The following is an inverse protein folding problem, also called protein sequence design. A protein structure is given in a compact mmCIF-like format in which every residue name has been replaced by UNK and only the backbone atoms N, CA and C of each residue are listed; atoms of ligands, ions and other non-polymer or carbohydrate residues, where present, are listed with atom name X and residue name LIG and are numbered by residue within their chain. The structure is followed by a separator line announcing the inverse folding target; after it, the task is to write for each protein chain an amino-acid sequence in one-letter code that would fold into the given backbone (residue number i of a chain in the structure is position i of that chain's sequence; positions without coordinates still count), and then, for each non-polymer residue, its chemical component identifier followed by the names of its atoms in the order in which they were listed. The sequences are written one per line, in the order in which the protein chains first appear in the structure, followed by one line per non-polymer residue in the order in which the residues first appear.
data_IF_884295583388
#
_entry.id   IF_884295583388
#
_cell.length_a   1.000
_cell.length_b   1.000
_cell.length_c   1.000
_cell.angle_alpha   90.00
_cell.angle_beta   90.00
_cell.angle_gamma   90.00
#
_symmetry.space_group_name_H-M   'P 1'
#
loop_
_entity.id
_entity.type
_entity.pdbx_description
1 polymer ?
#
# COMPACT_ATOMS: atom_id res chain seq x y z
N UNK A 1 -6.16 4.60 -0.30
CA UNK A 1 -5.77 3.28 0.83
C UNK A 1 -6.68 2.90 1.53
N UNK A 2 -6.69 1.60 1.80
CA UNK A 2 -7.39 0.75 2.67
C UNK A 2 -7.17 1.32 4.02
N UNK A 3 -5.99 1.58 4.65
CA UNK A 3 -5.23 1.76 5.50
C UNK A 3 -5.78 3.12 6.52
N UNK A 4 -6.37 4.19 5.37
CA UNK A 4 -7.28 5.32 5.30
C UNK A 4 -8.39 5.20 6.00
N UNK A 5 -8.79 4.22 4.87
CA UNK A 5 -10.46 3.78 4.98
C UNK A 5 -10.36 3.12 6.33
N UNK A 6 -9.81 2.66 7.01
CA UNK A 6 -10.10 1.85 8.11
C UNK A 6 -10.14 2.78 9.44
N UNK A 7 -9.07 3.52 8.98
CA UNK A 7 -8.60 4.96 9.95
C UNK A 7 -10.21 5.78 10.20
N UNK A 8 -10.61 6.37 8.95
CA UNK A 8 -12.04 7.00 8.88
C UNK A 8 -12.78 6.06 9.78
N UNK A 9 -13.20 4.73 9.56
CA UNK A 9 -14.18 3.84 10.26
C UNK A 9 -14.03 3.76 11.87
N UNK A 10 -12.74 4.02 12.29
CA UNK A 10 -12.26 3.78 13.61
C UNK A 10 -12.71 4.89 14.04
N UNK A 11 -12.90 6.12 13.73
CA UNK A 11 -12.48 7.74 14.22
C UNK A 11 -14.20 7.84 14.12
N UNK A 12 -15.01 7.25 13.13
CA UNK A 12 -16.38 7.08 13.23
C UNK A 12 -17.21 6.51 14.82
N UNK A 13 -16.44 5.10 14.66
CA UNK A 13 -16.87 4.29 15.59
C UNK A 13 -16.61 4.39 17.28
N UNK A 14 -15.69 5.13 17.27
CA UNK A 14 -14.63 5.69 19.01
C UNK A 14 -15.93 6.91 19.46
N UNK A 15 -16.70 7.84 18.75
CA UNK A 15 -17.63 9.01 18.89
C UNK A 15 -17.18 9.48 20.22
N UNK A 16 -15.80 9.74 20.42
CA UNK A 16 -15.58 10.94 21.11
C UNK A 16 -15.99 12.41 20.60
N UNK A 17 -15.92 13.02 21.41
CA UNK A 17 -16.24 14.63 20.67
C UNK A 17 -15.21 15.23 20.74
N UNK A 18 -13.56 15.19 21.66
CA UNK A 18 -13.07 15.47 21.19
C UNK A 18 -11.60 14.40 20.87
N UNK A 19 -10.78 14.64 19.90
CA UNK A 19 -9.49 14.02 19.63
C UNK A 19 -9.09 14.31 18.58
N UNK A 20 -6.99 13.69 18.55
CA UNK A 20 -6.13 14.88 18.02
C UNK A 20 -5.61 13.12 17.75
N UNK A 21 -5.82 13.46 15.96
CA UNK A 21 -5.16 12.41 15.49
C UNK A 21 -4.42 12.81 14.15
N UNK A 22 -2.90 12.08 14.01
CA UNK A 22 -2.24 11.97 12.84
C UNK A 22 -1.99 10.80 12.00
N UNK A 23 -1.82 10.89 11.19
CA UNK A 23 -2.20 10.01 9.79
C UNK A 23 -1.73 10.43 8.75
N UNK A 24 -0.20 9.96 8.83
CA UNK A 24 0.77 10.04 7.25
C UNK A 24 1.02 8.76 6.40
N UNK A 25 0.63 8.94 5.32
CA UNK A 25 0.74 8.73 3.76
C UNK A 25 2.27 8.76 3.60
N UNK A 26 2.75 7.84 3.99
CA UNK A 26 4.74 8.59 3.50
C UNK A 26 5.34 7.25 3.04
N UNK A 27 6.48 7.83 2.86
CA UNK A 27 7.66 6.78 1.94
C UNK A 27 8.03 5.45 2.52
N UNK A 28 7.77 4.19 2.61
CA UNK A 28 8.26 3.09 3.42
C UNK A 28 9.39 3.17 4.36
N UNK A 29 10.85 3.90 4.03
CA UNK A 29 11.12 4.17 5.22
C UNK A 29 10.90 4.87 5.90
N UNK A 30 10.24 6.03 5.89
CA UNK A 30 9.53 7.23 6.49
C UNK A 30 8.92 6.16 7.81
N UNK A 31 7.81 5.21 7.17
CA UNK A 31 6.57 4.43 7.93
C UNK A 31 7.74 3.90 9.10
N UNK A 32 8.89 2.97 8.93
CA UNK A 32 9.63 2.58 9.60
C UNK A 32 9.84 3.38 10.76
N UNK A 33 10.95 4.28 10.64
CA UNK A 33 11.46 5.56 11.04
C UNK A 33 10.48 6.02 12.23
N UNK A 34 9.32 6.57 11.79
CA UNK A 34 8.17 7.09 12.38
C UNK A 34 7.62 5.90 13.67
N UNK A 35 7.72 4.74 13.27
CA UNK A 35 7.55 3.22 14.32
C UNK A 35 9.07 3.88 15.50
N UNK A 36 10.31 3.03 14.71
CA UNK A 36 11.34 3.35 15.57
C UNK A 36 11.30 4.67 16.57
N UNK A 37 11.07 5.45 16.10
CA UNK A 37 11.01 6.63 16.87
C UNK A 37 9.85 7.14 17.76
N UNK A 38 9.30 6.34 17.62
CA UNK A 38 7.63 6.37 18.50
C UNK A 38 7.02 7.80 18.03
N UNK A 39 7.15 8.16 17.17
CA UNK A 39 6.28 9.37 16.38
C UNK A 39 4.88 8.39 15.83
N UNK A 40 4.95 7.21 15.79
CA UNK A 40 3.92 6.49 15.46
C UNK A 40 3.65 5.36 15.84
N UNK A 41 2.23 4.83 16.63
CA UNK A 41 2.33 3.58 17.34
C UNK A 41 2.10 2.14 16.30
N UNK A 42 2.04 2.67 14.93
CA UNK A 42 1.32 1.63 14.27
C UNK A 42 1.59 2.60 12.69
N UNK A 43 2.74 1.17 12.13
CA UNK A 43 2.69 1.63 10.46
C UNK A 43 1.98 0.44 9.93
N UNK A 44 1.88 0.74 8.57
CA UNK A 44 1.06 -0.39 7.69
C UNK A 44 2.05 -0.32 6.47
N UNK A 45 2.40 -1.67 6.50
CA UNK A 45 3.30 -2.15 4.82
C UNK A 45 2.90 -3.53 4.49
N UNK A 46 3.79 -3.82 3.65
CA UNK A 46 3.47 -5.61 3.63
C UNK A 46 5.25 -5.30 2.97
N UNK A 47 5.49 -7.09 3.24
CA UNK A 47 6.43 -7.76 2.94
C UNK A 47 6.14 -9.05 1.74
N UNK A 48 6.90 -9.02 1.09
CA UNK A 48 7.41 -9.98 -0.45
C UNK A 48 8.38 -10.84 -0.08
N UNK A 49 8.41 -12.14 -0.88
CA UNK A 49 9.28 -12.87 -1.25
C UNK A 49 10.64 -12.04 -1.09
N UNK A 50 10.91 -11.10 -2.12
CA UNK A 50 11.47 -10.13 -2.44
C UNK A 50 12.63 -9.39 -1.36
N UNK A 51 11.09 -8.57 -0.66
CA UNK A 51 11.60 -7.62 0.53
C UNK A 51 11.97 -8.05 1.83
N UNK A 52 11.33 -9.17 2.31
CA UNK A 52 11.60 -9.46 3.35
C UNK A 52 12.20 -10.03 4.36
N UNK A 53 13.11 -10.09 3.51
CA UNK A 53 14.60 -10.55 4.63
C UNK A 53 15.65 -9.32 4.95
N UNK A 54 15.29 -8.23 3.67
CA UNK A 54 16.33 -7.06 4.01
C UNK A 54 15.40 -6.12 5.17
N UNK A 55 13.54 -6.32 4.84
CA UNK A 55 12.83 -5.30 5.74
C UNK A 55 13.43 -6.39 7.46
N UNK A 56 13.17 -7.48 7.32
CA UNK A 56 13.16 -8.44 8.38
C UNK A 56 14.43 -7.90 9.38
N UNK A 57 15.57 -7.74 8.78
CA UNK A 57 16.69 -7.44 9.36
C UNK A 57 16.69 -6.31 9.82
N UNK A 58 16.32 -4.85 8.82
CA UNK A 58 16.16 -3.48 9.31
C UNK A 58 15.08 -3.25 11.00
N UNK A 59 13.96 -4.54 10.64
CA UNK A 59 12.75 -4.00 11.86
C UNK A 59 13.72 -4.98 13.23
N UNK A 60 14.30 -5.65 12.93
CA UNK A 60 15.27 -6.36 14.33
C UNK A 60 15.86 -5.38 14.59
N UNK A 61 16.69 -4.76 13.64
CA UNK A 61 17.76 -3.40 14.24
C UNK A 61 17.24 -2.06 14.63
N UNK A 62 15.86 -2.44 14.43
CA UNK A 62 15.24 -0.53 14.61
C UNK A 62 14.04 -1.02 16.41
N UNK A 63 14.43 -2.63 16.63
CA UNK A 63 13.39 -2.99 17.57
C UNK A 63 12.10 -2.85 17.24
N UNK A 64 11.88 -3.33 16.29
CA UNK A 64 10.19 -3.29 15.47
C UNK A 64 9.80 -4.52 15.45
N UNK A 65 8.45 -5.21 15.77
CA UNK A 65 8.12 -6.19 15.14
C UNK A 65 7.03 -5.97 14.31
N UNK A 66 6.84 -6.92 13.42
CA UNK A 66 5.87 -7.30 12.09
C UNK A 66 4.96 -8.11 12.75
N UNK A 67 3.77 -7.73 12.48
CA UNK A 67 3.01 -9.17 12.66
C UNK A 67 1.73 -8.88 11.19
N UNK A 68 1.69 -10.06 10.57
CA UNK A 68 1.03 -10.40 9.29
C UNK A 68 -0.43 -10.26 9.69
N UNK A 69 -1.10 -9.21 8.43
CA UNK A 69 -2.76 -9.22 9.04
C UNK A 69 -3.61 -9.81 7.88
N UNK A 70 -3.26 -9.94 6.70
CA UNK A 70 -3.65 -10.97 5.26
C UNK A 70 -2.77 -11.09 4.48
N UNK A 71 -3.38 -11.84 3.21
CA UNK A 71 -2.20 -12.30 1.97
C UNK A 71 -3.29 -11.62 1.26
N UNK A 72 -2.74 -11.74 -0.11
CA UNK A 72 -3.17 -10.96 -1.12
C UNK A 72 -2.71 -10.88 -2.55
N UNK A 73 -2.90 -11.26 -3.55
CA UNK A 73 -2.43 -10.88 -4.94
C UNK A 73 -1.88 -9.71 -5.77
N UNK A 74 -0.93 -9.76 -6.52
CA UNK A 74 -1.24 -8.44 -7.45
C UNK A 74 -1.98 -8.26 -8.55
N UNK A 75 -2.76 -6.87 -8.07
CA UNK A 75 -3.41 -6.55 -9.48
C UNK A 75 -3.26 -4.91 -9.68
N UNK A 76 -3.45 -4.92 -11.19
CA UNK A 76 -2.98 -4.48 -12.05
C UNK A 76 -3.94 -2.54 -11.63
N UNK A 77 -3.64 -1.85 -11.25
CA UNK A 77 -5.05 -0.48 -11.21
C UNK A 77 -4.67 0.78 -12.03
N UNK A 78 -5.77 0.90 -12.97
CA UNK A 78 -5.75 1.49 -14.04
C UNK A 78 -7.40 2.20 -13.81
N UNK A 79 -7.65 3.23 -14.47
CA UNK A 79 -8.92 3.75 -14.53
C UNK A 79 -9.79 3.14 -15.83
N UNK A 80 -11.07 3.19 -15.90
CA UNK A 80 -11.98 2.24 -16.10
C UNK A 80 -12.11 2.13 -17.66
N UNK A 81 -11.92 3.59 -18.42
CA UNK A 81 -11.35 3.66 -19.63
C UNK A 81 -10.33 3.20 -20.41
N UNK A 82 -9.25 3.08 -19.66
CA UNK A 82 -8.02 2.49 -19.97
C UNK A 82 -8.17 1.21 -21.07
N UNK A 83 -7.18 1.51 -22.32
CA UNK A 83 -7.52 0.06 -23.43
C UNK A 83 -7.25 -1.26 -22.30
N UNK A 84 -7.11 -1.33 -21.42
CA UNK A 84 -6.62 -2.72 -20.90
C UNK A 84 -8.08 -3.01 -19.77
N UNK A 85 -8.74 -2.05 -19.27
CA UNK A 85 -9.61 -2.52 -18.75
C UNK A 85 -11.04 -3.46 -18.93
N UNK A 86 -10.85 -3.72 -20.29
CA UNK A 86 -11.96 -4.87 -20.54
C UNK A 86 -10.94 -6.09 -20.28
N UNK A 87 -9.86 -6.52 -19.96
CA UNK A 87 -9.44 -7.61 -19.85
C UNK A 87 -9.80 -8.26 -18.27
N UNK A 88 -9.75 -9.60 -18.42
CA UNK A 88 -10.08 -10.50 -17.39
C UNK A 88 -8.74 -10.65 -16.39
N UNK A 89 -7.90 -10.82 -17.34
CA UNK A 89 -6.30 -10.76 -16.29
C UNK A 89 -5.82 -9.92 -17.56
N UNK A 90 -4.69 -9.42 -16.70
CA UNK A 90 -3.30 -8.63 -17.51
C UNK A 90 -2.19 -9.20 -17.07
N UNK A 91 -0.95 -9.68 -18.20
CA UNK A 91 -0.41 -10.43 -18.43
C UNK A 91 1.43 -8.84 -18.63
N UNK A 92 2.38 -9.13 -18.05
CA UNK A 92 3.51 -8.12 -17.44
C UNK A 92 3.66 -7.25 -19.20
N UNK A 93 3.47 -8.05 -20.18
CA UNK A 93 3.99 -8.00 -21.70
C UNK A 93 2.88 -7.17 -22.04
N UNK A 94 1.59 -6.99 -21.38
CA UNK A 94 0.48 -5.70 -22.18
C UNK A 94 0.70 -4.84 -21.73
N UNK A 95 1.52 -4.91 -20.32
CA UNK A 95 1.92 -3.60 -19.80
C UNK A 95 2.90 -2.83 -20.24
N UNK A 96 4.01 -3.14 -20.94
CA UNK A 96 4.81 -2.72 -22.37
C UNK A 96 4.76 -1.14 -22.72
N UNK A 97 3.30 -1.05 -23.18
CA UNK A 97 2.85 0.01 -23.96
C UNK A 97 2.25 0.75 -23.19
N UNK A 98 2.28 0.89 -22.14
CA UNK A 98 1.35 1.79 -20.85
C UNK A 98 2.68 2.04 -19.99
N UNK A 99 2.74 3.78 -19.34
CA UNK A 99 3.59 3.83 -18.33
C UNK A 99 3.18 3.39 -16.97
N UNK A 100 4.12 2.57 -16.50
CA UNK A 100 4.32 2.22 -14.96
C UNK A 100 4.48 3.51 -13.91
N UNK A 101 3.08 3.46 -13.50
CA UNK A 101 2.98 4.83 -12.16
C UNK A 101 3.96 4.24 -11.02
N UNK A 102 5.10 4.42 -10.04
CA UNK A 102 5.54 4.26 -9.02
C UNK A 102 5.50 5.57 -8.08
N UNK A 103 5.67 5.30 -6.68
CA UNK A 103 6.13 6.27 -6.01
C UNK A 103 7.12 6.35 -5.37
N UNK A 104 7.52 7.76 -5.65
CA UNK A 104 9.32 8.22 -5.42
C UNK A 104 9.42 7.59 -4.10
N UNK A 105 10.92 7.15 -3.76
CA UNK A 105 11.08 6.75 -2.40
C UNK A 105 11.90 7.60 -1.83
N UNK A 106 12.25 8.93 -2.99
CA UNK A 106 13.83 10.02 -2.17
C UNK A 106 14.68 9.15 -2.39
N UNK A 107 15.73 9.69 -1.19
CA UNK A 107 16.97 9.59 -0.91
C UNK A 107 17.45 7.37 -0.65
N UNK A 108 16.22 7.17 -0.18
CA UNK A 108 16.16 5.69 0.11
C UNK A 108 15.48 4.95 -1.89
N UNK A 109 16.21 5.42 -2.34
CA UNK A 109 15.85 4.70 -3.71
C UNK A 109 16.34 3.18 -4.11
N UNK A 110 16.08 2.29 -2.98
CA UNK A 110 16.01 0.88 -3.02
C UNK A 110 14.67 0.19 -3.07
N UNK A 111 15.44 -0.69 -4.36
CA UNK A 111 13.72 -1.47 -4.82
C UNK A 111 12.80 -2.05 -3.63
N UNK A 112 13.62 -2.43 -2.09
CA UNK A 112 13.28 -2.96 -0.84
C UNK A 112 12.16 -2.46 -0.37
N UNK A 113 12.32 -0.92 -0.90
CA UNK A 113 11.32 -0.03 0.09
C UNK A 113 10.22 0.21 -0.87
N UNK A 114 10.09 0.18 -2.33
CA UNK A 114 9.07 0.39 -3.19
C UNK A 114 7.80 -0.17 -2.76
N UNK A 115 6.70 0.71 -2.96
CA UNK A 115 5.17 0.55 -2.41
C UNK A 115 4.55 -0.59 -3.69
N UNK A 116 5.72 -0.57 -4.76
CA UNK A 116 4.73 -1.68 -5.48
C UNK A 116 5.11 -2.94 -5.53
N UNK A 117 4.66 -3.79 -6.13
CA UNK A 117 4.75 -5.00 -6.26
C UNK A 117 5.81 -4.96 -7.69
N UNK A 118 6.60 -5.91 -7.93
CA UNK A 118 7.47 -5.65 -9.61
C UNK A 118 8.18 -4.75 -9.62
N UNK A 119 8.66 -4.26 -8.68
CA UNK A 119 9.55 -2.96 -8.37
C UNK A 119 10.69 -3.07 -9.59
N UNK A 120 11.38 -4.51 -9.65
CA UNK A 120 12.29 -4.99 -10.11
C UNK A 120 12.76 -5.13 -12.01
N UNK A 121 10.78 -5.21 -11.96
CA UNK A 121 10.78 -5.88 -13.36
C UNK A 121 11.02 -4.30 -14.45
N UNK A 122 11.67 -4.37 -15.74
CA UNK A 122 12.21 -3.50 -16.40
C UNK A 122 10.88 -3.06 -17.51
N UNK A 123 10.22 -2.41 -16.61
CA UNK A 123 9.38 -1.20 -17.99
C UNK A 123 9.94 -0.50 -18.71
N UNK A 124 9.79 0.00 -20.25
CA UNK A 124 9.66 0.64 -21.07
C UNK A 124 9.72 1.44 -20.65
N UNK A 125 8.53 2.52 -19.72
CA UNK A 125 8.32 3.86 -19.26
C UNK A 125 7.72 3.80 -17.98
N UNK A 126 8.56 4.58 -17.21
CA UNK A 126 8.63 4.82 -15.87
C UNK A 126 8.34 6.10 -15.54
N UNK A 127 7.04 6.39 -14.50
CA UNK A 127 6.76 7.75 -13.92
C UNK A 127 7.18 7.70 -12.44
N UNK A 128 7.78 8.85 -11.71
CA UNK A 128 7.66 8.28 -10.29
C UNK A 128 6.87 9.74 -9.91
N UNK A 129 6.21 9.32 -9.47
CA UNK A 129 5.44 10.43 -7.69
C UNK A 129 5.19 10.60 -6.83
N UNK A 130 5.49 11.63 -5.98
CA UNK A 130 5.14 11.62 -4.62
C UNK A 130 4.30 11.80 -3.92
N UNK A 131 3.28 11.90 -4.59
CA UNK A 131 2.06 12.00 -4.04
C UNK A 131 0.49 11.15 -5.14
N UNK A 132 -0.35 10.81 -4.35
CA UNK A 132 -1.68 10.05 -5.20
C UNK A 132 -2.43 11.48 -5.91
N UNK A 133 -2.48 11.83 -5.85
CA UNK A 133 -3.65 12.64 -6.88
C UNK A 133 -2.92 13.27 -8.03
N UNK A 134 -1.44 13.27 -8.08
CA UNK A 134 -0.81 13.43 -9.26
C UNK A 134 -0.85 11.92 -10.06
N UNK A 135 -0.54 10.78 -9.21
CA UNK A 135 -0.65 9.53 -9.64
C UNK A 135 -1.61 8.88 -10.25
N UNK A 136 -2.67 9.76 -9.99
CA UNK A 136 -4.56 9.27 -10.73
C UNK A 136 -4.37 10.00 -11.66
N UNK A 137 -3.91 11.58 -11.88
CA UNK A 137 -3.85 12.08 -12.92
C UNK A 137 -3.45 11.76 -14.36
N UNK A 138 -2.25 11.26 -13.61
CA UNK A 138 -1.48 10.53 -14.59
C UNK A 138 -1.66 9.34 -15.11
N UNK A 139 -2.57 8.32 -14.58
CA UNK A 139 -2.90 7.53 -14.89
C UNK A 139 -4.41 7.77 -15.84
N UNK A 140 -5.03 8.51 -15.36
CA UNK A 140 -6.17 9.08 -16.52
C UNK A 140 -5.53 10.06 -17.82
N UNK A 141 -4.43 10.76 -17.32
CA UNK A 141 -4.28 11.41 -18.57
C UNK A 141 -3.33 10.95 -19.42
N UNK A 142 -2.47 9.45 -19.46
CA UNK A 142 -1.10 8.73 -19.85
C UNK A 142 -1.78 7.72 -20.74
N UNK A 143 -3.35 7.40 -19.90
CA UNK A 143 -3.44 5.55 -19.77
C UNK A 143 -1.96 4.88 -18.68
N UNK A 144 -1.45 5.23 -18.27
CA UNK A 144 -0.83 5.06 -17.22
C UNK A 144 -1.74 3.80 -15.83
N UNK A 145 -0.81 2.67 -15.44
CA UNK A 145 -1.44 1.74 -14.68
C UNK A 145 -0.12 2.50 -13.02
N UNK A 146 -0.81 1.50 -12.35
CA UNK A 146 0.21 0.86 -11.01
C UNK A 146 0.14 -0.15 -10.43
N UNK A 147 0.80 -0.92 -9.72
CA UNK A 147 0.27 -2.23 -8.99
C UNK A 147 -0.09 -2.04 -7.62
N UNK A 148 -1.23 -2.62 -7.38
CA UNK A 148 -1.76 -2.92 -6.02
C UNK A 148 -2.20 -4.49 -5.43
N UNK A 149 -2.76 -4.05 -3.83
CA UNK A 149 -3.44 -5.35 -3.28
C UNK A 149 -4.57 -5.14 -3.67
N UNK A 150 -5.57 -5.00 -4.88
CA UNK A 150 -6.41 -4.92 -5.36
C UNK A 150 -7.84 -4.70 -4.55
N UNK A 151 -7.27 -4.36 -3.20
CA UNK A 151 -8.43 -3.40 -2.32
C UNK A 151 -8.70 -2.03 -2.78
N UNK A 152 -9.99 -2.12 -3.11
CA UNK A 152 -10.24 -0.77 -3.72
C UNK A 152 -11.29 0.07 -2.63
N UNK A 153 -11.08 1.29 -2.97
CA UNK A 153 -11.69 2.41 -2.03
C UNK A 153 -12.90 3.46 -2.97
N UNK A 154 -13.33 2.51 -3.03
CA UNK A 154 -14.61 3.57 -4.36
C UNK A 154 -15.04 4.69 -3.73
N UNK A 155 -15.45 4.37 -2.09
CA UNK A 155 -16.12 5.80 -1.44
C UNK A 155 -15.43 6.66 -0.97
N UNK A 156 -13.81 6.30 -1.37
CA UNK A 156 -12.64 7.69 -1.10
C UNK A 156 -11.92 8.16 -2.73
N UNK A 157 -12.11 7.11 -3.04
CA UNK A 157 -11.02 7.59 -4.72
C UNK A 157 -12.31 7.65 -5.51
N UNK A 158 -13.33 7.78 -5.53
CA UNK A 158 -14.31 7.49 -6.82
C UNK A 158 -14.31 6.06 -7.31
N UNK A 159 -15.58 5.75 -8.52
CA UNK A 159 -15.88 5.24 -8.94
C UNK A 159 -15.01 4.79 -10.39
N UNK A 160 -14.37 5.06 -10.64
CA UNK A 160 -13.41 5.48 -12.22
C UNK A 160 -12.32 4.75 -12.28
N UNK A 161 -12.18 4.28 -11.26
CA UNK A 161 -10.64 2.94 -11.32
C UNK A 161 -11.21 1.44 -10.83
N UNK A 162 -10.20 0.26 -11.51
CA UNK A 162 -10.40 -0.61 -11.71
C UNK A 162 -9.26 -1.31 -11.13
N UNK A 163 -9.56 -2.62 -10.36
CA UNK A 163 -8.06 -3.53 -10.25
C UNK A 163 -8.48 -4.90 -10.97
N UNK A 164 -7.48 -5.02 -11.88
CA UNK A 164 -7.55 -6.11 -12.59
C UNK A 164 -6.42 -7.25 -12.38
N UNK A 165 -6.53 -8.90 -12.42
CA UNK A 165 -5.79 -8.84 -12.04
C UNK A 165 -4.56 -9.53 -12.50
N UNK A 166 -3.34 -9.44 -11.98
CA UNK A 166 -1.83 -9.82 -12.93
C UNK A 166 -1.38 -10.83 -12.95
N UNK A 167 -1.18 -11.87 -13.75
CA UNK A 167 -0.61 -13.18 -14.23
C UNK A 167 0.30 -13.45 -13.85
N UNK A 168 1.22 -12.99 -13.70
CA UNK A 168 2.67 -12.81 -13.37
C UNK A 168 2.68 -12.23 -11.32
N UNK A 169 1.63 -12.96 -10.93
CA UNK A 169 1.29 -12.19 -9.63
C UNK A 169 1.84 -13.14 -8.63
N UNK A 170 2.62 -11.83 -7.36
CA UNK A 170 3.39 -12.34 -6.42
C UNK A 170 2.07 -12.22 -5.37
N UNK A 171 2.75 -12.97 -4.19
CA UNK A 171 1.95 -12.47 -3.22
C UNK A 171 2.68 -11.68 -2.07
N UNK A 172 1.81 -10.48 -1.75
CA UNK A 172 1.45 -9.25 -0.64
C UNK A 172 1.39 -9.83 0.68
N UNK A 173 2.12 -10.25 1.58
CA UNK A 173 1.85 -10.23 2.96
C UNK A 173 1.54 -8.72 3.54
N UNK A 174 0.64 -8.34 3.69
CA UNK A 174 0.27 -6.77 4.46
C UNK A 174 -0.05 -6.96 5.66
N UNK A 175 0.65 -6.34 6.40
CA UNK A 175 0.89 -6.69 7.97
C UNK A 175 0.92 -4.98 8.40
N UNK A 176 1.23 -5.28 10.13
CA UNK A 176 1.52 -4.04 10.74
C UNK A 176 2.78 -3.75 11.18
N UNK A 177 3.40 -2.87 11.94
CA UNK A 177 4.51 -2.84 12.47
C UNK A 177 4.43 -1.94 13.68
N UNK A 178 4.52 -2.33 14.67
CA UNK A 178 4.83 -1.63 15.93
C UNK A 178 6.30 -1.81 16.44
N UNK A 179 6.76 -1.01 17.75
CA UNK A 179 8.00 -0.77 18.37
C UNK A 179 7.87 -2.10 19.73
N UNK A 180 8.73 -2.94 19.37
CA UNK A 180 8.45 -4.22 20.54
C UNK A 180 8.64 -3.65 22.28
N UNK A 181 8.43 -2.95 21.86
CA UNK A 181 9.15 -2.49 24.00
C UNK A 181 7.35 -1.65 24.54
N UNK A 182 6.33 -1.49 22.93
CA UNK A 182 5.21 -0.94 23.22
C UNK A 182 3.76 -1.91 23.38
N UNK A 183 2.83 -1.31 24.43
CA UNK A 183 2.03 -1.60 24.26
C UNK A 183 1.20 -1.13 23.31
N UNK A 184 -0.07 -1.67 22.48
CA UNK A 184 -0.99 -0.61 21.76
C UNK A 184 -1.86 -0.31 22.62
N UNK A 185 -2.49 1.20 22.16
CA UNK A 185 -3.18 1.25 23.05
C UNK A 185 -4.44 1.30 22.30
N UNK A 186 -6.17 1.31 23.37
CA UNK A 186 -6.97 0.80 22.78
C UNK A 186 -7.49 1.21 21.78
N UNK A 187 -7.31 2.57 21.25
CA UNK A 187 -7.00 2.72 19.79
C UNK A 187 -7.13 1.96 18.86
N UNK A 188 -5.12 1.57 19.15
CA UNK A 188 -4.28 1.07 18.26
C UNK A 188 -5.08 -0.65 18.00
N UNK A 189 -5.69 -1.30 19.09
CA UNK A 189 -6.49 -2.64 19.11
C UNK A 189 -7.63 -2.14 17.90
N UNK A 190 -8.12 -1.02 18.50
CA UNK A 190 -9.36 -1.01 17.32
C UNK A 190 -9.21 -1.01 15.88
N UNK A 191 -8.38 0.05 15.74
CA UNK A 191 -7.61 0.28 13.75
C UNK A 191 -7.00 -1.22 13.88
N UNK A 192 -6.38 -2.18 14.65
CA UNK A 192 -5.61 -3.57 14.02
C UNK A 192 -6.74 -4.08 13.80
N UNK A 193 -7.83 -4.24 14.23
CA UNK A 193 -8.96 -5.20 14.43
C UNK A 193 -10.30 -4.65 13.30
N UNK A 194 -10.11 -3.21 12.69
CA UNK A 194 -10.58 -2.62 11.90
C UNK A 194 -9.81 -3.10 10.47
N UNK A 195 -8.50 -3.19 10.33
CA UNK A 195 -7.60 -3.43 9.35
C UNK A 195 -8.00 -4.95 8.80
N UNK A 196 -8.16 -5.46 9.58
CA UNK A 196 -8.38 -7.52 9.38
C UNK A 196 -9.44 -7.42 8.76
N UNK A 197 -10.71 -6.55 8.70
CA UNK A 197 -11.75 -6.79 8.10
C UNK A 197 -12.00 -6.54 6.87
N UNK A 198 -10.24 -6.48 6.49
CA UNK A 198 -10.49 -6.52 4.64
C UNK A 198 -9.46 -7.63 3.91
N UNK A 199 -9.42 -8.92 5.31
CA UNK A 199 -8.99 -9.91 4.48
C UNK A 199 -10.10 -10.55 3.93
N UNK A 200 -11.12 -10.21 4.12
CA UNK A 200 -12.47 -10.71 3.53
C UNK A 200 -12.70 -9.88 2.30
N UNK A 201 -11.96 -8.91 2.08
CA UNK A 201 -11.98 -8.02 1.03
C UNK A 201 -10.97 -8.03 -0.58
N UNK A 202 -9.92 -9.45 -0.12
CA UNK A 202 -9.43 -9.10 -1.13
C UNK A 202 -9.80 -9.92 -2.21
N UNK A 203 -10.27 -9.46 -3.46
CA UNK A 203 -10.30 -10.63 -4.79
C UNK A 203 -9.70 -11.48 -5.23
#
# INVERSE_FOLDING_TARGET
SFAVKAFVQLAKEVGMDEYEFAVHETKTKEVIDNVKNLKSEIGVLYLSDFNEKVLRKLFKECDIEFKELFTCNTYVYLWKKHPLAGKKVITLDDLQEYPCLTFEQGVNNSFYYAEEMMSTYEYKRVIKADDRATMLNLMVGLNGFTLCSGIISEDLNGDDYAAIPLKESEKMHIGYIKHKGTKLSKLGEIYIDALKNYENKVL
#
